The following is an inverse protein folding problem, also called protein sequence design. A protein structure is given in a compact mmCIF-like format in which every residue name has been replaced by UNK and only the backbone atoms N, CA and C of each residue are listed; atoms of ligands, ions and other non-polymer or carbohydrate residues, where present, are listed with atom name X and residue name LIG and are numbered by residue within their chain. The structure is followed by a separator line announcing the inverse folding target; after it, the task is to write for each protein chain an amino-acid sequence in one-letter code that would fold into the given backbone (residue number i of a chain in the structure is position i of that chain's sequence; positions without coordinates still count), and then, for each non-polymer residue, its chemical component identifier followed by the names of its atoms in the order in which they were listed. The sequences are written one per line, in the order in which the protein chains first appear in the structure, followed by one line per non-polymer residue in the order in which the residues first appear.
data_IF_877904308883
#
_entry.id   IF_877904308883
#
_cell.length_a   1.000
_cell.length_b   1.000
_cell.length_c   1.000
_cell.angle_alpha   90.00
_cell.angle_beta   90.00
_cell.angle_gamma   90.00
#
_symmetry.space_group_name_H-M   'P 1'
#
loop_
_entity.id
_entity.type
_entity.pdbx_description
1 polymer ?
#
# COMPACT_ATOMS: atom_id res chain seq x y z
N UNK A 1 -1.72 -6.54 -0.93
CA UNK A 1 -2.42 -5.11 -0.98
C UNK A 1 -3.64 -5.30 0.36
N UNK A 2 -4.34 -6.25 0.51
CA UNK A 2 -5.57 -6.23 1.39
C UNK A 2 -5.37 -6.15 2.89
N UNK A 3 -4.01 -6.76 3.28
CA UNK A 3 -3.33 -6.54 4.64
C UNK A 3 -3.03 -5.42 5.17
N UNK A 4 -2.09 -4.40 3.94
CA UNK A 4 -1.46 -3.23 4.01
C UNK A 4 -2.66 -2.49 4.04
N UNK A 5 -3.94 -2.44 3.64
CA UNK A 5 -5.43 -1.51 3.55
C UNK A 5 -5.72 -1.98 4.83
N UNK A 6 -5.84 -2.97 5.71
CA UNK A 6 -5.76 -3.17 7.02
C UNK A 6 -5.55 -2.45 7.94
N UNK A 7 -4.54 -2.77 8.06
CA UNK A 7 -2.81 -1.82 8.63
C UNK A 7 -2.98 -0.35 8.56
N UNK A 8 -3.32 -0.15 7.31
CA UNK A 8 -3.41 1.55 6.98
C UNK A 8 -4.52 2.02 7.79
N UNK A 9 -6.11 1.38 7.49
CA UNK A 9 -6.66 1.81 8.63
C UNK A 9 -6.80 1.39 10.01
N UNK A 10 -6.23 0.53 10.35
CA UNK A 10 -5.72 0.69 11.55
C UNK A 10 -5.00 1.76 12.35
N UNK A 11 -3.42 1.71 11.66
CA UNK A 11 -2.53 3.48 11.70
C UNK A 11 -3.55 4.80 11.82
N UNK A 12 -4.85 4.35 11.33
CA UNK A 12 -5.63 5.93 10.82
C UNK A 12 -6.18 6.25 12.09
N UNK A 13 -6.85 4.68 12.48
CA UNK A 13 -7.54 4.90 14.04
C UNK A 13 -6.52 5.41 15.48
N UNK A 14 -5.34 4.61 15.16
CA UNK A 14 -4.58 4.51 15.69
C UNK A 14 -3.80 5.94 16.28
N UNK A 15 -3.73 6.85 15.24
CA UNK A 15 -2.91 8.28 15.39
C UNK A 15 -4.94 9.38 15.49
N UNK A 16 -5.74 8.96 15.53
CA UNK A 16 -7.01 9.51 15.53
C UNK A 16 -6.98 9.66 17.09
N UNK A 17 -6.96 8.24 17.59
CA UNK A 17 -7.07 8.29 19.39
C UNK A 17 -6.15 8.92 20.02
N UNK A 18 -4.87 8.97 19.11
CA UNK A 18 -3.49 10.13 19.86
C UNK A 18 -3.67 11.52 19.24
N UNK A 19 -5.16 11.89 18.85
CA UNK A 19 -5.01 13.77 18.42
C UNK A 19 -4.75 13.94 16.97
N UNK A 20 -3.14 13.11 16.71
CA UNK A 20 -2.78 13.02 15.46
C UNK A 20 -3.34 12.96 14.64
N UNK A 21 -3.87 14.60 13.38
CA UNK A 21 -4.70 14.43 12.62
C UNK A 21 -3.84 14.36 11.28
N UNK A 22 -3.93 13.55 10.45
CA UNK A 22 -3.03 13.20 9.26
C UNK A 22 -4.41 14.00 7.85
N UNK A 23 -4.10 14.55 7.47
CA UNK A 23 -5.00 15.08 6.22
C UNK A 23 -5.19 13.72 4.90
N UNK A 24 -3.63 12.66 4.62
CA UNK A 24 -3.83 12.08 3.73
C UNK A 24 -3.21 10.49 4.42
N UNK A 25 -4.04 9.59 3.50
CA UNK A 25 -3.37 8.08 3.65
C UNK A 25 -3.31 7.60 3.06
N UNK A 26 -2.06 7.74 2.12
CA UNK A 26 -1.45 6.88 1.05
C UNK A 26 -0.78 5.65 0.92
N UNK A 27 -1.26 4.73 0.09
CA UNK A 27 -0.49 3.38 -0.03
C UNK A 27 -0.36 3.40 -1.18
N UNK A 28 1.69 3.16 -1.24
CA UNK A 28 1.77 2.61 -2.77
C UNK A 28 2.64 1.19 -3.07
N UNK A 29 1.66 1.00 -4.39
CA UNK A 29 1.66 -0.35 -5.17
C UNK A 29 2.64 -0.28 -6.22
N UNK A 30 3.49 -1.27 -6.73
CA UNK A 30 4.35 -1.31 -7.92
C UNK A 30 3.81 -2.41 -8.71
N UNK A 31 2.72 -2.47 -8.10
CA UNK A 31 1.98 -3.98 -9.10
C UNK A 31 0.75 -2.93 -10.01
N UNK A 32 0.92 -2.88 -11.43
CA UNK A 32 -0.90 -2.36 -11.94
C UNK A 32 -1.57 -3.42 -11.83
N UNK A 33 -1.80 -4.71 -11.86
CA UNK A 33 -2.60 -5.47 -12.04
C UNK A 33 -3.18 -5.25 -10.73
N UNK A 34 -2.58 -5.19 -9.50
CA UNK A 34 -2.88 -5.38 -8.40
C UNK A 34 -3.94 -3.86 -7.63
N UNK A 35 -3.39 -2.82 -8.65
CA UNK A 35 -4.04 -1.73 -8.93
C UNK A 35 -5.70 -1.66 -9.75
N UNK A 36 -5.42 -2.34 -10.69
CA UNK A 36 -6.54 -2.36 -11.33
C UNK A 36 -7.49 -3.46 -10.94
N UNK A 37 -6.88 -4.58 -9.92
CA UNK A 37 -7.98 -5.22 -9.03
C UNK A 37 -8.83 -4.63 -8.57
N UNK A 38 -8.22 -3.75 -7.33
CA UNK A 38 -8.83 -3.18 -6.48
C UNK A 38 -9.63 -1.84 -7.07
N UNK A 39 -9.70 -1.46 -8.45
CA UNK A 39 -10.68 -0.36 -8.70
C UNK A 39 -11.74 -1.43 -9.66
N UNK A 40 -11.45 -2.43 -10.95
CA UNK A 40 -12.31 -2.91 -11.65
C UNK A 40 -12.77 -4.24 -11.05
N UNK A 41 -13.86 -4.69 -11.33
CA UNK A 41 -14.39 -5.90 -11.39
C UNK A 41 -14.32 -6.48 -12.23
N UNK A 42 -14.01 -6.59 -13.56
CA UNK A 42 -13.62 -7.01 -14.59
C UNK A 42 -12.80 -8.35 -15.29
N UNK A 43 -12.37 -8.90 -14.04
CA UNK A 43 -11.44 -9.99 -14.05
C UNK A 43 -12.38 -11.25 -13.22
N UNK A 44 -12.30 -11.90 -14.79
CA UNK A 44 -12.87 -12.92 -14.45
C UNK A 44 -12.65 -14.22 -13.20
N UNK A 45 -13.94 -14.88 -13.13
CA UNK A 45 -13.76 -15.68 -12.08
C UNK A 45 -13.18 -16.67 -11.84
N UNK A 46 -12.33 -16.71 -10.86
CA UNK A 46 -11.21 -18.11 -10.98
C UNK A 46 -11.25 -18.41 -9.52
N UNK A 47 -11.29 -17.39 -8.55
CA UNK A 47 -10.94 -17.90 -6.90
C UNK A 47 -11.47 -16.93 -6.20
N UNK A 48 -12.31 -17.60 -5.80
CA UNK A 48 -13.78 -17.27 -4.48
C UNK A 48 -12.47 -16.28 -3.50
N UNK A 49 -11.76 -16.80 -2.80
CA UNK A 49 -10.86 -16.71 -1.76
C UNK A 49 -10.18 -14.91 -2.12
N UNK A 50 -9.59 -14.63 -3.17
CA UNK A 50 -9.35 -13.24 -4.39
C UNK A 50 -10.61 -12.68 -3.95
N UNK A 51 -11.60 -12.75 -4.67
CA UNK A 51 -12.73 -11.61 -5.27
C UNK A 51 -13.19 -10.81 -3.81
N UNK A 52 -13.71 -11.50 -2.37
CA UNK A 52 -13.62 -11.55 -1.22
C UNK A 52 -12.88 -10.46 -0.76
N UNK A 53 -11.70 -10.60 -1.18
CA UNK A 53 -10.24 -9.68 -0.25
C UNK A 53 -10.53 -8.06 -1.43
N UNK A 54 -10.46 -8.23 -2.55
CA UNK A 54 -10.43 -7.41 -3.30
C UNK A 54 -11.91 -5.99 -3.15
N UNK A 55 -12.88 -7.16 -3.29
CA UNK A 55 -14.39 -6.76 -2.75
C UNK A 55 -14.11 -5.52 -1.76
N UNK A 56 -13.38 -5.94 -0.65
CA UNK A 56 -13.31 -5.34 0.89
C UNK A 56 -12.23 -3.92 0.46
N UNK A 57 -11.42 -4.27 -0.47
CA UNK A 57 -10.40 -3.65 -0.86
C UNK A 57 -10.68 -1.82 -1.57
N UNK A 58 -11.48 -2.88 -2.52
CA UNK A 58 -12.25 -1.64 -3.36
C UNK A 58 -13.08 -0.58 -2.41
N UNK A 59 -14.18 -1.02 -1.56
CA UNK A 59 -14.92 -0.66 -0.96
C UNK A 59 -14.42 0.73 0.28
N UNK A 60 -13.34 0.05 0.81
CA UNK A 60 -12.71 1.11 1.76
C UNK A 60 -11.97 1.99 0.82
N UNK A 61 -11.39 1.91 -0.53
CA UNK A 61 -11.18 2.93 -0.97
C UNK A 61 -12.15 3.66 -1.50
N UNK A 62 -13.50 3.31 -2.00
CA UNK A 62 -14.51 3.94 -2.45
C UNK A 62 -15.01 4.61 -1.74
N UNK A 63 -15.05 4.61 -0.26
CA UNK A 63 -14.93 5.09 1.06
C UNK A 63 -14.12 6.39 1.29
N UNK A 64 -12.95 6.31 0.46
CA UNK A 64 -12.05 7.55 0.53
C UNK A 64 -11.23 7.00 2.76
N UNK A 65 -11.35 6.02 2.59
CA UNK A 65 -10.47 5.33 3.74
C UNK A 65 -9.04 5.88 3.93
N UNK A 66 -8.60 5.71 2.75
CA UNK A 66 -6.92 5.79 1.83
C UNK A 66 -7.29 5.78 0.25
N UNK A 67 -5.69 6.48 -0.34
CA UNK A 67 -5.68 6.13 -1.66
C UNK A 67 -4.79 5.12 -1.91
N UNK A 68 -4.74 4.25 -3.04
CA UNK A 68 -4.09 3.52 -3.48
C UNK A 68 -3.22 4.35 -5.16
N UNK A 69 -1.98 4.27 -4.68
CA UNK A 69 -1.57 4.93 -5.66
C UNK A 69 -0.12 4.09 -6.38
N UNK A 70 -0.01 4.26 -7.78
CA UNK A 70 1.22 3.49 -8.30
C UNK A 70 2.65 4.45 -7.98
N UNK A 71 3.48 3.54 -7.74
CA UNK A 71 4.89 3.92 -7.59
C UNK A 71 6.07 3.02 -9.13
N UNK A 72 6.78 3.27 -9.29
CA UNK A 72 7.68 3.21 -9.73
C UNK A 72 8.55 1.78 -8.92
N UNK A 73 8.83 0.36 -9.16
CA UNK A 73 9.66 -0.81 -8.80
C UNK A 73 10.72 -0.05 -8.50
N UNK A 74 11.67 0.93 -9.07
CA UNK A 74 13.12 1.59 -8.62
C UNK A 74 12.84 2.31 -7.28
N UNK A 75 11.39 3.29 -7.57
CA UNK A 75 11.21 3.63 -6.42
C UNK A 75 10.93 2.93 -5.06
N UNK A 76 10.17 2.04 -4.89
CA UNK A 76 9.73 1.13 -4.49
C UNK A 76 10.39 1.06 -3.03
N UNK A 77 9.79 1.64 -1.63
CA UNK A 77 11.30 1.71 -0.57
C UNK A 77 10.49 0.19 0.16
N UNK A 78 9.96 -0.28 0.14
CA UNK A 78 9.37 -1.59 0.30
C UNK A 78 10.23 -2.82 0.00
N UNK A 79 11.00 -2.37 -1.13
CA UNK A 79 11.77 -3.50 -1.42
C UNK A 79 12.68 -3.95 -0.65
N UNK A 80 13.68 -2.82 -0.01
CA UNK A 80 14.57 -3.10 1.30
C UNK A 80 13.89 -4.09 2.04
N UNK A 81 12.56 -4.45 2.73
CA UNK A 81 12.24 -4.93 3.77
C UNK A 81 11.70 -6.35 2.95
N UNK A 82 11.58 -6.34 1.82
CA UNK A 82 10.69 -8.09 1.36
C UNK A 82 11.65 -8.38 -0.13
N UNK A 83 12.82 -8.00 -0.64
CA UNK A 83 13.65 -8.58 -1.31
C UNK A 83 15.05 -8.64 -0.77
N UNK A 84 16.04 -9.38 -1.57
CA UNK A 84 17.71 -9.38 -1.16
C UNK A 84 17.53 -7.85 -2.52
N UNK A 85 18.36 -7.07 -2.00
CA UNK A 85 18.64 -5.58 -2.93
C UNK A 85 19.79 -5.41 -2.77
N UNK A 86 20.47 -4.77 -3.50
CA UNK A 86 22.12 -4.27 -3.46
C UNK A 86 21.96 -2.63 -2.51
N UNK A 87 23.16 -3.09 -1.40
CA UNK A 87 23.95 -1.69 -0.67
C UNK A 87 22.97 -0.09 -1.53
N UNK A 88 23.20 0.13 -2.34
CA UNK A 88 23.07 1.47 -2.96
C UNK A 88 21.56 1.67 -3.25
N UNK A 89 20.43 0.22 -3.45
CA UNK A 89 18.87 -0.13 -3.10
C UNK A 89 18.91 0.28 -2.05
N UNK A 90 19.27 -0.44 -1.10
CA UNK A 90 18.95 -0.34 0.62
C UNK A 90 19.13 1.26 1.01
N UNK A 91 20.20 1.97 0.61
CA UNK A 91 20.40 3.35 0.86
C UNK A 91 19.52 4.25 0.29
N UNK A 92 18.99 4.27 -1.27
CA UNK A 92 17.99 4.95 -1.84
C UNK A 92 16.99 4.49 -0.83
N UNK A 93 16.16 3.19 -0.70
CA UNK A 93 14.85 2.92 -0.07
C UNK A 93 14.97 3.65 1.22
N UNK A 94 15.79 3.85 1.95
CA UNK A 94 16.23 4.19 3.78
C UNK A 94 16.20 6.06 3.53
N UNK A 95 16.48 6.70 2.25
CA UNK A 95 16.42 8.20 1.77
C UNK A 95 14.81 8.42 1.38
N UNK A 96 14.70 7.60 0.83
CA UNK A 96 12.63 7.52 0.31
C UNK A 96 12.16 7.76 1.32
N UNK A 97 12.46 7.20 2.74
CA UNK A 97 11.12 6.97 3.93
C UNK A 97 11.96 8.06 4.97
N UNK A 98 12.78 8.87 4.97
CA UNK A 98 13.20 10.04 5.75
C UNK A 98 14.47 9.19 6.66
N UNK A 99 14.47 7.82 6.72
CA UNK A 99 16.10 7.68 7.56
C UNK A 99 17.28 7.77 7.23
N UNK A 100 17.99 8.00 8.04
CA UNK A 100 19.14 8.27 8.13
C UNK A 100 20.47 7.19 8.21
N UNK A 101 20.88 7.17 7.03
CA UNK A 101 21.67 5.58 7.12
C UNK A 101 23.05 6.38 7.74
N UNK A 102 23.61 5.54 8.40
CA UNK A 102 24.75 6.30 9.24
C UNK A 102 26.01 5.43 8.85
#
# INVERSE_FOLDING_TARGET
MTEAGKEMLWLKRFLQQLEMKQERYDIHCDSQSALDLSKNAMYHSRTKHIDVRYHWLRQVVEEQQFKLQKIHTDENPADMMTKVVTGGKIQLCAELIGMECM
#
